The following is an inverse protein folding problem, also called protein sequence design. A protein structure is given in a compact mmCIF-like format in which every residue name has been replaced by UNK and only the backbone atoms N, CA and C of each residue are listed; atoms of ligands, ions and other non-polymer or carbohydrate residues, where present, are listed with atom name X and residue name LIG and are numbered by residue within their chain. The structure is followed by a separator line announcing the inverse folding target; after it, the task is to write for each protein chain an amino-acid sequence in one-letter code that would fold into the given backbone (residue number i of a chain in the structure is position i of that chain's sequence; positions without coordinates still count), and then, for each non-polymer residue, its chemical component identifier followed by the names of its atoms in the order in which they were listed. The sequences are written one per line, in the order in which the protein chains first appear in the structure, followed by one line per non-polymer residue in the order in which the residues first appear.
data_IF_580847882813
#
_entry.id   IF_580847882813
#
_cell.length_a   1.000
_cell.length_b   1.000
_cell.length_c   1.000
_cell.angle_alpha   90.00
_cell.angle_beta   90.00
_cell.angle_gamma   90.00
#
_symmetry.space_group_name_H-M   'P 1'
#
loop_
_entity.id
_entity.type
_entity.pdbx_description
1 polymer ?
#
# COMPACT_ATOMS: atom_id res chain seq x y z
N UNK A 1 14.25 6.49 13.89
CA UNK A 1 13.39 6.76 11.96
C UNK A 1 12.12 6.43 12.44
N UNK A 2 11.34 7.34 12.43
CA UNK A 2 9.61 6.62 12.42
C UNK A 2 9.02 6.95 11.04
N UNK A 3 8.09 5.81 10.92
CA UNK A 3 7.30 5.66 9.75
C UNK A 3 6.26 6.86 9.84
N UNK A 4 6.72 7.15 8.53
CA UNK A 4 5.58 8.40 7.99
C UNK A 4 4.58 8.48 7.21
N UNK A 5 4.15 7.26 6.71
CA UNK A 5 2.79 6.31 6.28
C UNK A 5 2.02 6.30 7.19
N UNK A 6 0.62 6.58 7.35
CA UNK A 6 -0.30 6.58 8.45
C UNK A 6 -1.85 5.94 8.17
N UNK A 7 -2.44 5.33 8.73
CA UNK A 7 -3.93 4.68 8.93
C UNK A 7 -4.87 5.26 8.05
N UNK A 8 -4.90 6.93 8.01
CA UNK A 8 -5.70 7.92 7.45
C UNK A 8 -5.05 7.79 5.72
N UNK A 9 -3.62 7.80 5.53
CA UNK A 9 -3.32 7.74 4.34
C UNK A 9 -3.57 6.47 3.36
N UNK A 10 -3.24 5.38 4.10
CA UNK A 10 -3.65 3.89 3.78
C UNK A 10 -5.00 4.34 3.39
N UNK A 11 -6.38 4.52 4.05
CA UNK A 11 -7.76 4.52 4.31
C UNK A 11 -8.19 5.58 2.61
N UNK A 12 -7.42 6.31 2.68
CA UNK A 12 -7.31 7.15 1.63
C UNK A 12 -7.38 6.93 -0.20
N UNK A 13 -6.24 5.94 0.05
CA UNK A 13 -5.68 5.14 -1.26
C UNK A 13 -6.65 4.34 -1.06
N UNK A 14 -6.96 3.54 -0.24
CA UNK A 14 -8.16 2.31 -0.31
C UNK A 14 -9.58 3.06 -1.11
N UNK A 15 -9.78 3.68 -0.61
CA UNK A 15 -10.98 4.56 -1.56
C UNK A 15 -10.95 4.32 -3.25
N UNK A 16 -9.92 5.34 -3.22
CA UNK A 16 -9.13 5.24 -4.57
C UNK A 16 -9.57 3.99 -5.21
N UNK A 17 -8.96 2.63 -4.86
CA UNK A 17 -8.89 1.49 -5.51
C UNK A 17 -10.59 0.86 -5.22
N UNK A 18 -11.72 1.32 -4.14
CA UNK A 18 -12.87 1.39 -3.91
C UNK A 18 -13.62 2.03 -5.68
N UNK A 19 -13.25 2.84 -5.79
CA UNK A 19 -13.70 3.70 -6.91
C UNK A 19 -13.22 3.24 -8.22
N UNK A 20 -12.13 2.19 -8.10
CA UNK A 20 -11.27 1.71 -9.22
C UNK A 20 -12.06 0.11 -9.59
N UNK A 21 -13.24 -0.31 -8.56
CA UNK A 21 -13.27 -1.50 -8.48
C UNK A 21 -12.46 -2.74 -8.62
N UNK A 22 -11.30 -2.17 -8.05
CA UNK A 22 -9.90 -3.11 -7.81
C UNK A 22 -10.02 -3.92 -6.75
N UNK A 23 -9.50 -5.18 -6.67
CA UNK A 23 -9.89 -6.18 -5.05
C UNK A 23 -8.63 -5.59 -4.55
N UNK A 24 -7.15 -4.68 -5.01
CA UNK A 24 -6.29 -4.50 -3.99
C UNK A 24 -6.92 -3.73 -2.86
N UNK A 25 -6.31 -3.83 -1.77
CA UNK A 25 -6.18 -2.75 -0.88
C UNK A 25 -5.07 -2.63 0.17
N UNK A 26 -4.86 -1.96 1.08
CA UNK A 26 -3.49 -1.93 1.55
C UNK A 26 -3.85 -1.68 3.06
N UNK A 27 -3.06 -2.33 3.95
CA UNK A 27 -2.98 -2.79 5.43
C UNK A 27 -1.51 -2.73 6.21
N UNK A 28 -2.18 -1.75 7.05
CA UNK A 28 -0.74 -1.40 8.11
C UNK A 28 -0.54 -2.96 8.88
N UNK A 29 0.85 -3.01 8.79
CA UNK A 29 1.04 -3.90 9.95
C UNK A 29 1.12 -3.68 11.06
N UNK A 30 0.58 -4.46 12.15
CA UNK A 30 0.86 -5.02 13.33
C UNK A 30 2.20 -5.13 13.97
N UNK A 31 2.84 -6.09 13.22
CA UNK A 31 4.39 -6.28 14.27
C UNK A 31 5.57 -5.79 13.20
N UNK A 32 5.61 -5.20 11.87
CA UNK A 32 6.43 -4.05 11.59
C UNK A 32 6.14 -3.18 11.37
N UNK A 33 6.64 -1.79 11.00
CA UNK A 33 6.61 -0.59 10.44
C UNK A 33 6.28 -0.62 8.90
N UNK A 34 5.43 -1.37 8.56
CA UNK A 34 5.58 -1.03 7.10
C UNK A 34 3.76 -1.63 6.54
N UNK A 35 3.89 -1.61 5.03
CA UNK A 35 2.42 -1.37 4.74
C UNK A 35 2.35 -2.48 3.79
N UNK A 36 1.07 -3.03 4.01
CA UNK A 36 0.99 -4.65 3.13
C UNK A 36 -0.13 -4.58 1.86
N UNK A 37 0.18 -4.49 0.83
CA UNK A 37 -0.51 -5.23 -0.21
C UNK A 37 -1.51 -6.25 -0.79
N UNK A 38 -2.63 -6.16 0.04
CA UNK A 38 -3.44 -7.28 0.36
C UNK A 38 -4.57 -7.42 -0.88
N UNK A 39 -5.14 -8.58 -0.98
CA UNK A 39 -6.46 -8.49 -1.50
C UNK A 39 -7.72 -8.24 -0.58
N UNK A 40 -8.56 -7.76 -0.73
CA UNK A 40 -10.18 -7.27 0.31
C UNK A 40 -10.64 -9.13 -0.17
N UNK A 41 -11.28 -9.05 1.48
CA UNK A 41 -12.55 -10.37 2.08
C UNK A 41 -10.97 -11.62 1.30
N UNK A 42 -9.48 -11.72 2.44
CA UNK A 42 -9.01 -12.45 2.18
C UNK A 42 -9.03 -13.96 3.43
N UNK A 43 -10.25 -13.68 3.78
CA UNK A 43 -10.55 -14.44 5.45
C UNK A 43 -10.18 -15.99 4.84
N UNK A 44 -10.46 -16.70 3.50
CA UNK A 44 -10.64 -17.63 2.93
C UNK A 44 -8.66 -18.29 2.16
N UNK A 45 -7.99 -17.43 2.56
CA UNK A 45 -6.83 -17.40 1.63
C UNK A 45 -5.98 -17.71 2.34
N UNK A 46 -4.66 -18.35 2.70
CA UNK A 46 -3.70 -19.11 3.39
C UNK A 46 -2.79 -18.22 3.09
N UNK A 47 -2.09 -17.86 2.09
CA UNK A 47 -1.42 -17.30 0.74
C UNK A 47 -1.28 -16.94 -0.04
N UNK A 48 -0.88 -15.85 -0.71
CA UNK A 48 -1.12 -15.49 -2.29
C UNK A 48 0.53 -14.50 -2.95
N UNK A 49 0.30 -14.59 -3.87
CA UNK A 49 1.26 -13.32 -4.50
C UNK A 49 0.70 -12.81 -5.46
N UNK A 50 0.58 -11.36 -5.34
CA UNK A 50 0.09 -10.19 -6.17
C UNK A 50 1.32 -9.67 -7.02
N UNK A 51 0.89 -10.04 -8.17
CA UNK A 51 1.49 -9.55 -8.95
C UNK A 51 1.25 -8.36 -9.54
N UNK A 52 1.59 -7.29 -9.45
CA UNK A 52 1.25 -5.41 -9.42
C UNK A 52 1.97 -5.24 -10.86
N UNK A 53 1.45 -4.48 -11.35
CA UNK A 53 1.73 -4.26 -12.98
C UNK A 53 2.49 -2.64 -12.40
N UNK A 54 3.20 -1.89 -13.38
CA UNK A 54 3.92 -0.28 -13.69
C UNK A 54 2.42 0.49 -12.92
N UNK A 55 1.45 0.36 -13.41
CA UNK A 55 0.11 1.21 -13.49
C UNK A 55 -0.34 1.54 -12.08
N UNK A 56 -0.29 -0.03 -11.32
CA UNK A 56 -0.58 0.35 -9.52
C UNK A 56 0.52 1.32 -9.24
N UNK A 57 1.83 1.09 -9.18
CA UNK A 57 3.31 1.79 -8.51
C UNK A 57 3.19 3.25 -9.04
N UNK A 58 2.34 3.61 -10.54
CA UNK A 58 2.92 4.88 -10.48
C UNK A 58 1.60 5.47 -10.02
N UNK A 59 0.28 4.94 -9.76
CA UNK A 59 -0.90 5.55 -9.05
C UNK A 59 -0.34 5.41 -7.53
N UNK A 60 0.24 4.51 -6.92
CA UNK A 60 0.67 4.30 -5.47
C UNK A 60 1.33 5.98 -4.96
N UNK A 61 2.78 5.98 -5.87
CA UNK A 61 3.88 6.74 -5.92
C UNK A 61 2.97 8.23 -5.82
N UNK A 62 2.57 8.17 -6.87
CA UNK A 62 1.52 9.52 -7.21
C UNK A 62 0.52 10.27 -6.14
N UNK A 63 -0.08 9.15 -5.49
CA UNK A 63 -1.47 9.38 -4.83
C UNK A 63 -0.39 9.71 -3.15
N UNK A 64 0.45 9.01 -2.83
CA UNK A 64 1.31 9.71 -1.66
C UNK A 64 2.03 10.68 -1.85
N UNK A 65 2.62 11.13 -2.95
CA UNK A 65 3.45 11.94 -3.31
C UNK A 65 2.89 13.44 -3.37
N UNK A 66 1.40 13.56 -3.96
CA UNK A 66 0.47 14.39 -3.98
C UNK A 66 -0.38 14.75 -2.64
N UNK A 67 -1.11 13.92 -2.36
CA UNK A 67 -1.34 13.80 -1.35
C UNK A 67 -1.13 14.21 0.22
N UNK A 68 0.17 13.35 0.09
CA UNK A 68 0.90 13.00 1.68
C UNK A 68 1.78 13.78 1.62
N UNK A 69 2.63 13.95 0.88
CA UNK A 69 4.22 14.78 0.69
C UNK A 69 5.02 14.03 0.73
N UNK A 70 5.22 12.50 0.23
CA UNK A 70 5.81 11.45 0.84
C UNK A 70 6.79 11.54 -0.55
N UNK A 71 8.00 11.83 -0.60
CA UNK A 71 9.02 11.46 -1.61
C UNK A 71 9.62 10.61 -2.13
N UNK A 72 9.70 9.67 -0.95
CA UNK A 72 10.78 8.43 -1.09
C UNK A 72 9.80 7.31 -0.32
N UNK A 73 9.22 6.37 -1.15
CA UNK A 73 8.73 5.20 -0.92
C UNK A 73 9.79 3.62 -1.20
N UNK A 74 9.97 3.02 -0.24
CA UNK A 74 11.30 1.89 -0.15
C UNK A 74 10.13 0.58 -0.37
N UNK A 75 10.67 -0.21 -0.98
CA UNK A 75 9.82 -1.78 -1.22
C UNK A 75 10.38 -2.68 -0.72
N UNK A 76 9.74 -3.55 -0.56
CA UNK A 76 10.55 -5.11 -0.17
C UNK A 76 10.80 -5.97 -2.06
N UNK A 77 11.64 -6.66 -2.11
CA UNK A 77 12.22 -7.36 -2.64
C UNK A 77 10.78 -7.75 -3.97
N UNK A 78 9.69 -8.43 -3.66
CA UNK A 78 8.34 -8.60 -4.10
C UNK A 78 7.36 -7.42 -4.67
N UNK A 79 7.69 -6.32 -4.03
CA UNK A 79 7.41 -5.25 -4.15
C UNK A 79 5.78 -5.56 -3.48
N UNK A 80 5.41 -6.29 -3.02
CA UNK A 80 4.05 -6.16 -2.39
C UNK A 80 3.94 -5.71 -0.67
N UNK A 81 5.42 -5.60 -0.19
CA UNK A 81 4.98 -4.54 1.19
C UNK A 81 6.40 -3.25 1.08
N UNK A 82 6.08 -1.75 1.31
CA UNK A 82 6.86 -1.10 1.54
C UNK A 82 6.28 -0.28 2.64
N UNK A 83 7.23 0.75 3.08
CA UNK A 83 7.81 2.03 3.87
C UNK A 83 7.85 3.22 3.01
N UNK A 84 8.11 4.13 4.47
CA UNK A 84 8.19 5.73 4.47
C UNK A 84 8.46 6.09 5.60
N UNK A 85 10.28 6.17 5.72
CA UNK A 85 10.71 6.63 6.85
C UNK A 85 11.35 8.33 6.87
N UNK A 86 11.32 8.75 7.88
CA UNK A 86 11.80 10.15 8.46
C UNK A 86 12.60 10.28 9.66
#
# INVERSE_FOLDING_TARGET
MKMLITEEMIDGFNDVMVDLKSPVRLKMSETIRSVHIILNNDDFIESYIINLNKKFYSLLEDFFKNNCGLTKIEYNNTGSVFWSYG
#
